data_IF_607185573533
#
_entry.id   IF_607185573533
#
_cell.length_a   1.000
_cell.length_b   1.000
_cell.length_c   1.000
_cell.angle_alpha   90.00
_cell.angle_beta   90.00
_cell.angle_gamma   90.00
#
_symmetry.space_group_name_H-M   'P 1'
#
loop_
_entity.id
_entity.type
_entity.pdbx_description
1 polymer ?
#
# COMPACT_ATOMS: atom_id res chain seq x y z
N UNK A 1 -18.71 -19.13 10.38
CA UNK A 1 -19.08 -19.77 11.77
C UNK A 1 -18.79 -21.10 11.53
N UNK A 2 -20.17 -21.60 10.31
CA UNK A 2 -20.69 -23.02 10.18
C UNK A 2 -19.59 -24.25 10.04
N UNK A 3 -17.83 -23.71 9.29
CA UNK A 3 -17.05 -24.09 9.14
C UNK A 3 -16.10 -24.27 10.76
N UNK A 4 -16.16 -23.76 11.47
CA UNK A 4 -15.55 -23.73 12.79
C UNK A 4 -16.69 -24.44 13.63
N UNK A 5 -17.98 -24.88 13.66
CA UNK A 5 -18.83 -24.94 14.22
C UNK A 5 -18.38 -26.80 14.06
N UNK A 6 -18.44 -27.20 12.68
CA UNK A 6 -17.33 -28.67 12.26
C UNK A 6 -16.58 -28.82 12.06
N UNK A 7 -15.25 -28.06 12.67
CA UNK A 7 -14.15 -28.75 13.49
C UNK A 7 -14.15 -28.24 15.28
N UNK A 8 -14.91 -28.02 15.44
CA UNK A 8 -15.35 -28.21 16.87
C UNK A 8 -14.60 -26.68 17.61
N UNK A 9 -14.49 -26.31 16.49
CA UNK A 9 -13.79 -24.70 17.56
C UNK A 9 -14.48 -23.52 18.36
N UNK A 10 -13.99 -23.54 19.45
CA UNK A 10 -14.31 -23.01 20.74
C UNK A 10 -14.47 -21.39 20.32
N UNK A 11 -15.28 -20.91 20.28
CA UNK A 11 -15.16 -19.20 19.69
C UNK A 11 -15.58 -18.65 21.32
N UNK A 12 -14.06 -17.70 21.19
CA UNK A 12 -14.61 -17.22 22.82
C UNK A 12 -14.22 -15.34 22.21
N UNK A 13 -15.50 -14.77 22.44
CA UNK A 13 -15.61 -13.47 21.64
C UNK A 13 -15.99 -12.45 23.12
N UNK A 14 -15.51 -11.57 23.39
CA UNK A 14 -15.03 -10.48 24.32
C UNK A 14 -14.21 -10.77 24.98
N UNK A 15 -13.29 -11.36 25.13
CA UNK A 15 -12.25 -11.57 25.88
C UNK A 15 -10.79 -10.81 25.43
N UNK A 16 -10.06 -10.71 26.65
CA UNK A 16 -9.00 -9.84 26.61
C UNK A 16 -7.88 -10.43 27.04
N UNK A 17 -7.01 -10.52 26.42
CA UNK A 17 -5.43 -11.45 26.48
C UNK A 17 -5.05 -10.74 27.68
N UNK A 18 -4.47 -11.19 28.24
CA UNK A 18 -3.86 -10.45 29.62
C UNK A 18 -2.26 -10.92 29.39
N UNK A 19 -2.35 -12.05 29.52
CA UNK A 19 -0.79 -12.86 29.88
C UNK A 19 -0.74 -14.23 28.84
N UNK A 20 0.52 -14.21 28.09
CA UNK A 20 0.82 -15.64 27.20
C UNK A 20 2.03 -15.90 27.23
N UNK A 21 2.04 -17.10 27.95
CA UNK A 21 3.69 -17.90 28.61
C UNK A 21 3.80 -19.23 28.15
N UNK A 22 4.87 -19.75 27.91
CA UNK A 22 5.19 -20.73 27.38
C UNK A 22 5.63 -21.49 28.91
N UNK A 23 5.60 -23.00 29.45
CA UNK A 23 6.25 -23.29 30.07
C UNK A 23 5.83 -24.93 29.75
N UNK A 24 6.77 -25.81 30.17
CA UNK A 24 6.50 -27.56 29.73
C UNK A 24 6.13 -27.58 28.82
N UNK A 25 6.51 -27.01 27.75
CA UNK A 25 5.64 -27.44 26.28
C UNK A 25 4.88 -26.90 26.12
N UNK A 26 4.12 -26.33 26.76
CA UNK A 26 2.54 -25.58 27.07
C UNK A 26 2.27 -24.54 26.56
N UNK A 27 1.65 -23.92 25.73
CA UNK A 27 1.27 -22.06 25.86
C UNK A 27 -0.02 -22.44 27.06
N UNK A 28 0.10 -21.08 28.15
CA UNK A 28 -0.90 -20.18 28.74
C UNK A 28 -1.58 -19.32 28.46
N UNK A 29 -2.48 -18.80 27.95
CA UNK A 29 -3.19 -17.86 27.53
C UNK A 29 -4.42 -17.61 28.92
N UNK A 30 -4.11 -16.57 29.73
CA UNK A 30 -5.01 -15.93 30.69
C UNK A 30 -5.55 -14.86 29.95
N UNK A 31 -6.84 -15.24 30.33
CA UNK A 31 -8.39 -14.23 29.68
C UNK A 31 -8.92 -13.62 30.54
N UNK A 32 -9.75 -12.67 30.68
CA UNK A 32 -10.12 -11.62 32.11
C UNK A 32 -10.77 -12.71 32.81
N UNK A 33 -11.30 -14.03 32.39
CA UNK A 33 -12.38 -14.81 33.62
C UNK A 33 -11.74 -16.14 33.29
N UNK A 34 -10.91 -16.51 32.61
CA UNK A 34 -10.37 -17.74 32.40
C UNK A 34 -8.89 -17.86 32.06
N UNK A 35 -8.38 -19.27 31.93
CA UNK A 35 -6.65 -19.39 31.67
C UNK A 35 -7.50 -20.83 30.33
N UNK A 36 -6.45 -20.39 29.04
CA UNK A 36 -6.00 -21.37 27.52
C UNK A 36 -5.25 -22.24 27.72
N UNK A 37 -5.10 -23.35 27.58
CA UNK A 37 -3.71 -23.88 27.74
C UNK A 37 -3.92 -24.95 26.26
N UNK A 38 -2.42 -25.05 25.38
CA UNK A 38 -2.57 -25.97 24.22
C UNK A 38 -1.24 -26.18 23.88
N UNK A 39 -1.30 -27.43 23.37
CA UNK A 39 0.23 -27.38 22.70
C UNK A 39 0.90 -26.81 22.04
N UNK A 40 -0.01 -26.02 21.11
CA UNK A 40 0.00 -25.23 20.40
C UNK A 40 0.07 -23.94 20.13
N UNK A 41 0.18 -22.41 19.75
CA UNK A 41 -0.33 -21.47 19.92
C UNK A 41 -0.38 -20.90 18.23
N UNK A 42 -1.18 -19.82 17.99
CA UNK A 42 -1.27 -19.38 16.45
C UNK A 42 -1.35 -18.47 16.68
N UNK A 43 -0.77 -17.08 16.22
CA UNK A 43 -0.75 -15.89 15.93
C UNK A 43 -1.31 -15.22 15.32
N UNK A 44 -2.61 -15.00 15.04
CA UNK A 44 -3.92 -14.90 13.68
C UNK A 44 -4.41 -13.41 13.76
N UNK A 45 -3.56 -12.26 14.63
CA UNK A 45 -4.43 -11.17 15.06
C UNK A 45 -4.21 -10.20 13.94
N UNK A 46 -2.88 -10.82 13.17
CA UNK A 46 -2.84 -9.63 11.90
C UNK A 46 -2.30 -8.25 12.82
N UNK A 47 -2.27 -7.10 11.47
CA UNK A 47 -1.03 -6.22 11.25
C UNK A 47 -2.18 -5.04 12.22
N UNK A 48 -1.40 -3.48 12.36
CA UNK A 48 -2.05 -2.58 13.05
C UNK A 48 -2.88 -1.66 11.87
N UNK A 49 -3.30 -2.11 10.50
CA UNK A 49 -3.90 -1.37 9.70
C UNK A 49 -5.71 -1.80 10.15
N UNK A 50 -6.09 -0.38 9.72
CA UNK A 50 -7.53 -0.01 10.08
C UNK A 50 -7.88 -0.58 11.60
N UNK A 51 -7.16 0.15 12.69
CA UNK A 51 -7.46 0.30 14.12
C UNK A 51 -8.41 0.61 14.53
N UNK A 52 -10.04 0.95 13.93
CA UNK A 52 -10.68 1.16 14.12
C UNK A 52 -11.89 -0.28 14.15
N UNK A 53 -11.06 -1.06 13.58
CA UNK A 53 -11.34 -2.48 13.25
C UNK A 53 -11.11 -3.51 14.63
N UNK A 54 -10.21 -2.75 15.59
CA UNK A 54 -9.65 -3.33 16.47
C UNK A 54 -8.36 -3.81 16.03
N UNK A 55 -7.57 -3.75 15.22
CA UNK A 55 -6.21 -4.14 14.71
C UNK A 55 -5.53 -3.47 16.00
N UNK A 56 -4.24 -4.34 16.69
CA UNK A 56 -3.18 -3.84 17.14
C UNK A 56 -1.90 -4.36 16.86
N UNK A 57 -0.63 -3.71 17.37
CA UNK A 57 0.58 -4.29 17.36
C UNK A 57 0.98 -5.65 18.00
N UNK A 58 0.07 -6.16 18.96
CA UNK A 58 -0.40 -7.30 19.80
C UNK A 58 0.51 -8.66 19.03
N UNK A 59 0.60 -8.92 17.52
CA UNK A 59 1.02 -10.17 17.30
C UNK A 59 2.59 -9.91 17.41
N UNK A 60 3.16 -8.35 17.02
CA UNK A 60 4.42 -7.83 17.24
C UNK A 60 5.30 -8.23 18.39
N UNK A 61 4.31 -7.54 19.39
CA UNK A 61 4.43 -7.93 20.98
C UNK A 61 5.08 -9.15 21.28
N UNK A 62 3.84 -9.62 21.16
CA UNK A 62 3.90 -11.79 21.47
C UNK A 62 5.41 -11.92 20.80
N UNK A 63 5.47 -11.94 19.56
CA UNK A 63 6.55 -12.43 18.72
C UNK A 63 7.85 -11.83 19.47
N UNK A 64 8.04 -10.74 19.88
CA UNK A 64 9.36 -10.09 20.65
C UNK A 64 9.40 -10.93 21.78
N UNK A 65 8.51 -11.31 22.40
CA UNK A 65 8.91 -11.83 23.78
C UNK A 65 8.90 -13.49 23.53
N UNK A 66 8.51 -14.39 22.22
CA UNK A 66 9.34 -15.08 22.25
C UNK A 66 10.57 -15.12 20.87
N UNK A 67 11.31 -13.90 21.26
CA UNK A 67 12.50 -14.06 20.15
C UNK A 67 12.17 -14.38 18.90
N UNK A 68 11.07 -13.83 18.30
CA UNK A 68 11.13 -13.46 17.14
C UNK A 68 11.49 -12.23 16.31
N UNK A 69 12.45 -11.89 15.53
CA UNK A 69 12.42 -10.66 14.51
C UNK A 69 11.30 -10.03 13.87
N UNK A 70 11.03 -8.81 14.16
CA UNK A 70 9.64 -8.06 13.93
C UNK A 70 11.17 -7.13 13.03
N UNK A 71 10.46 -7.03 11.67
CA UNK A 71 10.70 -5.84 10.51
C UNK A 71 9.83 -4.70 11.23
N UNK A 72 10.22 -3.65 11.57
CA UNK A 72 9.54 -2.20 11.89
C UNK A 72 8.25 -2.18 11.23
N UNK A 73 6.97 -2.60 11.37
CA UNK A 73 5.52 -2.57 10.70
C UNK A 73 5.58 -0.75 10.14
N UNK A 74 5.22 -1.15 8.71
CA UNK A 74 4.36 0.65 8.33
C UNK A 74 3.28 0.35 7.48
N UNK A 75 2.73 1.25 7.22
CA UNK A 75 1.43 1.37 6.49
C UNK A 75 1.83 1.23 5.24
N UNK A 76 0.65 0.43 4.74
CA UNK A 76 0.92 -0.62 3.05
C UNK A 76 0.01 0.02 1.91
N UNK A 77 0.14 -0.31 0.84
CA UNK A 77 -1.29 0.26 0.19
C UNK A 77 -2.19 1.40 0.41
N UNK A 78 -1.67 2.69 1.32
CA UNK A 78 -2.15 3.75 1.47
C UNK A 78 -1.82 4.65 0.80
N UNK A 79 -2.77 5.98 0.68
CA UNK A 79 -2.62 7.08 -0.13
C UNK A 79 -1.76 8.12 0.99
N UNK A 80 -0.90 8.62 -0.64
CA UNK A 80 -0.06 9.56 -0.07
C UNK A 80 -0.54 11.34 0.53
N UNK A 81 0.45 11.59 1.16
CA UNK A 81 0.60 13.08 1.73
C UNK A 81 1.19 13.92 0.71
N UNK A 82 0.71 15.08 0.49
CA UNK A 82 1.00 15.95 0.08
C UNK A 82 1.45 17.26 0.87
N UNK A 83 3.03 18.24 0.72
CA UNK A 83 2.68 19.36 1.08
C UNK A 83 2.23 20.35 0.41
N UNK A 84 2.54 21.46 1.01
CA UNK A 84 1.97 22.68 1.11
C UNK A 84 2.16 23.15 -0.41
N UNK A 85 3.76 22.89 -1.00
CA UNK A 85 3.73 23.19 -1.86
C UNK A 85 3.28 22.50 -3.16
N UNK A 86 2.51 21.55 -2.91
CA UNK A 86 1.85 20.70 -4.17
C UNK A 86 0.29 21.14 -4.04
N UNK A 87 -0.21 22.40 -3.42
CA UNK A 87 -1.25 23.53 -2.85
C UNK A 87 -2.36 22.44 -4.37
N UNK A 88 -1.80 22.94 -5.73
CA UNK A 88 -2.21 23.51 -6.73
C UNK A 88 -3.10 21.44 -7.18
N UNK A 89 -2.19 20.61 -6.60
CA UNK A 89 -2.54 18.97 -7.19
C UNK A 89 -3.75 18.78 -5.98
N UNK A 90 -3.37 19.23 -4.40
CA UNK A 90 -4.46 19.05 -3.51
C UNK A 90 -6.00 19.48 -4.09
N UNK A 91 -5.89 20.76 -5.00
CA UNK A 91 -6.95 21.74 -4.91
C UNK A 91 -7.59 20.49 -6.41
N UNK A 92 -6.93 19.70 -6.94
CA UNK A 92 -8.06 18.43 -7.63
C UNK A 92 -8.62 17.25 -6.63
N UNK A 93 -8.95 17.52 -6.04
CA UNK A 93 -9.47 16.80 -5.16
C UNK A 93 -10.90 16.42 -5.94
N UNK A 94 -11.12 14.58 -6.44
CA UNK A 94 -11.96 14.06 -7.24
C UNK A 94 -11.67 13.71 -8.83
N UNK A 95 -10.72 14.44 -9.08
CA UNK A 95 -10.07 14.14 -10.32
C UNK A 95 -9.30 12.90 -10.15
N UNK A 96 -9.61 12.00 -11.38
CA UNK A 96 -9.00 10.66 -11.54
C UNK A 96 -8.54 10.40 -13.36
N UNK A 97 -7.26 9.67 -12.72
CA UNK A 97 -6.65 9.40 -14.35
C UNK A 97 -5.83 8.20 -14.32
N UNK A 98 -6.09 7.33 -15.64
CA UNK A 98 -5.25 6.13 -15.83
C UNK A 98 -3.62 7.02 -15.70
N UNK A 99 -2.40 6.17 -15.20
CA UNK A 99 -1.25 7.22 -15.10
C UNK A 99 -0.07 5.32 -15.11
N UNK A 100 1.13 6.00 -15.19
CA UNK A 100 2.38 4.96 -14.66
C UNK A 100 2.65 5.38 -13.42
N UNK A 101 2.73 4.91 -12.35
CA UNK A 101 2.85 5.42 -10.82
C UNK A 101 4.55 4.70 -10.82
N UNK A 102 5.54 5.28 -10.39
CA UNK A 102 7.01 5.01 -10.70
C UNK A 102 7.32 4.86 -9.06
N UNK A 103 7.91 3.97 -8.50
CA UNK A 103 8.79 4.21 -7.31
C UNK A 103 10.32 2.95 -7.11
N UNK A 104 11.57 3.71 -7.49
CA UNK A 104 12.76 2.51 -7.89
C UNK A 104 12.07 2.12 -8.68
N UNK A 105 12.51 0.74 -8.37
CA UNK A 105 12.02 -0.19 -9.66
C UNK A 105 10.33 -0.74 -10.04
N UNK A 106 9.91 -0.36 -9.16
CA UNK A 106 8.03 -0.78 -8.99
C UNK A 106 7.49 0.70 -9.93
N UNK A 107 6.50 -0.25 -10.68
CA UNK A 107 5.75 0.83 -11.59
C UNK A 107 4.33 -0.28 -11.43
N UNK A 108 3.22 0.54 -11.54
CA UNK A 108 1.72 -0.02 -11.22
C UNK A 108 0.89 1.29 -12.71
N UNK A 109 0.63 0.31 -13.52
CA UNK A 109 -0.20 1.11 -14.97
C UNK A 109 -1.97 0.77 -13.98
N UNK A 110 -2.27 1.92 -13.44
CA UNK A 110 -3.78 1.99 -12.85
C UNK A 110 -4.11 3.68 -12.86
N UNK A 111 -5.48 3.67 -11.96
CA UNK A 111 -6.12 4.75 -11.78
C UNK A 111 -5.19 5.71 -10.63
N UNK A 112 -4.76 6.68 -10.69
CA UNK A 112 -4.19 7.49 -9.80
C UNK A 112 -5.95 8.68 -9.53
N UNK A 113 -5.69 8.94 -7.95
CA UNK A 113 -6.69 9.92 -7.90
C UNK A 113 -6.41 10.81 -6.79
N UNK A 114 -6.60 12.07 -7.50
CA UNK A 114 -6.26 13.51 -6.17
C UNK A 114 -6.96 13.58 -5.31
N UNK A 115 -6.61 13.34 -4.27
CA UNK A 115 -7.83 13.92 -3.22
C UNK A 115 -7.23 15.65 -2.06
N UNK A 116 -7.75 16.16 -1.19
CA UNK A 116 -7.39 16.97 -0.54
C UNK A 116 -6.36 16.98 0.22
N UNK A 117 -5.82 15.88 0.27
CA UNK A 117 -4.41 15.15 1.21
C UNK A 117 -3.67 14.92 0.47
N UNK A 118 -3.91 14.82 -0.77
CA UNK A 118 -3.10 14.46 -1.71
C UNK A 118 -3.03 12.99 -2.63
N UNK A 119 -1.84 11.99 -2.67
CA UNK A 119 -2.51 11.08 -3.85
C UNK A 119 -3.54 10.00 -3.35
N UNK A 120 -4.08 9.03 -3.86
CA UNK A 120 -4.63 7.94 -3.76
C UNK A 120 -4.83 7.48 -4.77
N UNK A 121 -5.91 6.21 -4.97
CA UNK A 121 -6.37 5.15 -6.26
C UNK A 121 -5.16 4.30 -6.47
N UNK A 122 -5.87 3.18 -7.29
CA UNK A 122 -4.95 1.54 -7.51
C UNK A 122 -3.11 1.87 -7.37
N UNK A 123 -2.90 2.62 -8.82
CA UNK A 123 -1.72 3.15 -8.80
C UNK A 123 -1.01 3.55 -7.63
N UNK A 124 -1.58 4.68 -6.75
CA UNK A 124 -0.63 5.09 -5.83
C UNK A 124 -1.04 4.30 -4.85
N UNK A 125 -1.77 3.31 -4.67
CA UNK A 125 -1.32 2.52 -3.32
C UNK A 125 -1.02 1.35 -3.30
N UNK A 126 -0.36 1.01 -4.71
CA UNK A 126 0.18 -0.21 -4.80
C UNK A 126 1.96 0.63 -4.77
N UNK A 127 1.96 1.43 -5.09
CA UNK A 127 3.55 2.44 -5.26
C UNK A 127 3.94 2.38 -4.02
N UNK A 128 2.66 3.20 -2.76
CA UNK A 128 3.39 3.29 -1.58
C UNK A 128 4.04 2.24 -0.62
N UNK A 129 3.81 1.17 -1.38
CA UNK A 129 4.34 -0.01 -0.54
C UNK A 129 5.48 -0.07 -0.84
N UNK A 130 6.22 0.80 -1.59
CA UNK A 130 7.84 0.95 -2.18
C UNK A 130 8.43 1.96 -1.74
N UNK A 131 7.51 2.74 -1.22
CA UNK A 131 7.81 4.36 -1.25
C UNK A 131 8.44 4.59 0.39
N UNK A 132 9.78 5.20 0.17
CA UNK A 132 10.44 5.46 1.89
C UNK A 132 10.29 6.99 1.75
N UNK A 133 10.22 7.36 3.35
CA UNK A 133 9.83 8.86 3.56
C UNK A 133 11.37 10.07 3.07
N UNK A 134 10.70 11.16 2.25
CA UNK A 134 11.57 11.71 1.40
C UNK A 134 12.17 11.08 -0.04
N UNK A 135 11.54 10.16 -0.42
CA UNK A 135 11.98 9.61 -1.87
C UNK A 135 10.65 10.73 -2.64
N UNK A 136 11.07 10.68 -4.08
CA UNK A 136 9.93 11.24 -4.55
C UNK A 136 9.34 10.15 -5.53
N UNK A 137 8.21 9.87 -5.49
CA UNK A 137 7.32 9.35 -6.82
C UNK A 137 7.64 10.01 -7.88
N UNK A 138 7.28 9.02 -9.61
CA UNK A 138 7.01 9.90 -10.55
C UNK A 138 5.87 8.97 -11.49
N UNK A 139 5.19 10.09 -12.15
CA UNK A 139 4.06 9.73 -12.65
C UNK A 139 3.77 9.96 -14.25
N UNK A 140 3.58 8.87 -14.84
CA UNK A 140 3.63 9.06 -16.00
C UNK A 140 1.69 9.58 -16.90
N UNK A 141 1.57 10.73 -16.71
CA UNK A 141 0.41 10.91 -17.67
C UNK A 141 -0.04 10.78 -18.63
N UNK A 142 0.87 9.95 -19.72
CA UNK A 142 0.27 9.86 -21.20
C UNK A 142 0.85 8.60 -21.24
N UNK A 143 0.39 7.37 -20.54
CA UNK A 143 0.80 6.06 -20.84
C UNK A 143 0.44 5.38 -22.43
N UNK A 144 1.20 4.83 -22.78
CA UNK A 144 1.33 4.30 -23.91
C UNK A 144 1.01 5.62 -24.97
N UNK A 145 1.45 6.66 -25.00
CA UNK A 145 1.73 8.08 -25.97
C UNK A 145 2.96 7.76 -26.44
N UNK A 146 2.93 7.82 -28.13
CA UNK A 146 3.90 7.79 -28.83
C UNK A 146 4.89 9.24 -28.69
N UNK A 147 6.19 8.96 -28.65
CA UNK A 147 7.19 9.89 -28.31
C UNK A 147 6.92 11.06 -29.76
N UNK A 148 6.51 12.29 -29.33
CA UNK A 148 6.29 13.57 -30.52
C UNK A 148 4.76 13.64 -30.19
N UNK A 149 4.28 13.10 -29.89
CA UNK A 149 2.87 13.38 -28.95
C UNK A 149 2.10 14.79 -29.52
N UNK A 150 3.29 15.56 -28.97
CA UNK A 150 2.81 17.11 -28.59
C UNK A 150 3.38 17.64 -29.46
N UNK A 151 4.30 17.21 -30.45
CA UNK A 151 4.50 18.13 -31.91
C UNK A 151 3.45 17.33 -32.77
N UNK A 152 3.09 16.47 -32.98
CA UNK A 152 1.89 16.01 -33.47
C UNK A 152 0.50 16.90 -33.17
N UNK A 153 0.13 17.27 -31.84
CA UNK A 153 -0.97 18.10 -31.05
C UNK A 153 -0.73 19.44 -32.01
N UNK A 154 0.41 19.54 -31.66
CA UNK A 154 1.10 21.60 -32.56
C UNK A 154 0.62 21.36 -34.05
N UNK A 155 0.78 20.08 -34.59
CA UNK A 155 0.46 20.43 -36.45
C UNK A 155 -1.05 20.37 -36.26
N UNK A 156 -1.78 19.63 -35.62
CA UNK A 156 -3.42 19.03 -35.95
C UNK A 156 -3.87 20.26 -35.58
N UNK A 157 -3.32 20.98 -34.30
CA UNK A 157 -3.90 22.28 -33.70
C UNK A 157 -3.01 23.34 -33.21
N UNK A 158 -3.18 24.06 -34.27
CA UNK A 158 -1.69 25.12 -34.13
C UNK A 158 -1.99 26.28 -33.06
N UNK A 159 -3.55 26.67 -33.34
CA UNK A 159 -3.98 27.86 -32.47
C UNK A 159 -4.38 27.04 -30.88
N UNK A 160 -4.60 26.02 -30.42
CA UNK A 160 -4.42 25.49 -29.18
C UNK A 160 -3.71 25.75 -28.44
N UNK A 161 -4.16 26.12 -27.18
CA UNK A 161 -2.90 26.16 -25.77
C UNK A 161 -2.52 24.90 -25.66
N UNK A 162 -1.58 24.65 -24.49
CA UNK A 162 -0.98 23.41 -23.87
C UNK A 162 -2.23 23.12 -23.03
N UNK A 163 -3.27 23.37 -22.70
CA UNK A 163 -4.20 22.70 -21.61
C UNK A 163 -5.57 21.85 -23.17
N UNK A 164 -5.47 22.56 -23.86
CA UNK A 164 -6.04 21.71 -25.23
C UNK A 164 -5.51 20.68 -25.00
N UNK A 165 -4.36 20.75 -25.49
CA UNK A 165 -3.25 19.72 -26.29
C UNK A 165 -3.27 18.59 -24.76
N UNK A 166 -3.27 18.69 -23.51
CA UNK A 166 -3.23 18.13 -22.30
C UNK A 166 -4.99 17.45 -22.26
N UNK A 167 -5.79 18.34 -22.24
CA UNK A 167 -7.09 17.71 -22.21
C UNK A 167 -7.39 16.54 -23.37
N UNK A 168 -6.77 15.77 -23.85
CA UNK A 168 -6.73 15.29 -25.23
C UNK A 168 -6.25 13.86 -23.94
N UNK A 169 -5.41 13.77 -23.41
CA UNK A 169 -5.19 12.62 -22.45
C UNK A 169 -5.55 12.43 -20.95
N UNK A 170 -5.80 13.88 -20.57
CA UNK A 170 -6.20 13.90 -19.15
C UNK A 170 -7.44 14.78 -18.79
N UNK A 171 -8.02 14.75 -17.57
CA UNK A 171 -9.48 15.26 -17.49
C UNK A 171 -9.26 16.53 -17.61
N UNK A 172 -9.51 17.82 -17.83
CA UNK A 172 -9.23 19.00 -18.23
C UNK A 172 -8.65 19.80 -16.90
N UNK A 173 -9.33 19.62 -15.52
CA UNK A 173 -8.71 20.21 -14.43
C UNK A 173 -7.49 19.67 -14.29
N UNK A 174 -6.75 18.27 -14.44
CA UNK A 174 -5.66 18.40 -14.36
C UNK A 174 -4.51 18.88 -15.46
N UNK A 175 -5.19 18.73 -16.56
CA UNK A 175 -4.67 19.43 -17.87
C UNK A 175 -4.29 21.06 -17.38
N UNK A 176 -5.16 21.95 -17.23
CA UNK A 176 -5.08 22.93 -16.65
C UNK A 176 -3.81 23.28 -15.75
N UNK A 177 -4.24 22.42 -14.81
CA UNK A 177 -2.71 22.04 -13.12
C UNK A 177 -1.07 22.08 -14.00
N UNK A 178 -1.56 21.06 -14.90
CA UNK A 178 -0.12 20.67 -15.11
C UNK A 178 0.53 21.68 -16.41
N UNK A 179 -0.28 21.87 -17.29
CA UNK A 179 0.34 23.12 -18.30
C UNK A 179 0.72 24.73 -17.36
N UNK A 180 -0.03 25.02 -16.27
CA UNK A 180 -0.07 25.74 -15.07
C UNK A 180 1.60 25.91 -14.66
N UNK A 181 1.77 24.45 -14.68
CA UNK A 181 3.32 24.13 -13.78
C UNK A 181 4.36 23.78 -15.14
N UNK A 182 4.07 23.93 -15.91
CA UNK A 182 4.61 23.63 -17.31
C UNK A 182 4.73 25.01 -17.78
N UNK A 183 3.83 25.70 -17.45
CA UNK A 183 4.27 27.56 -17.65
C UNK A 183 4.54 27.75 -19.54
N UNK A 184 4.04 27.36 -20.44
CA UNK A 184 4.11 27.57 -21.28
C UNK A 184 2.39 27.92 -22.16
N UNK A 185 2.66 29.59 -22.31
CA UNK A 185 1.61 30.53 -22.10
C UNK A 185 1.17 30.88 -23.64
N UNK A 186 1.80 30.60 -24.48
CA UNK A 186 1.73 30.90 -26.04
C UNK A 186 0.51 29.78 -26.79
N UNK A 187 0.34 30.26 -28.29
CA UNK A 187 -0.41 28.76 -28.59
C UNK A 187 0.68 28.00 -29.25
N UNK A 188 0.54 26.64 -29.33
CA UNK A 188 1.29 25.87 -29.70
C UNK A 188 2.31 25.89 -30.98
N UNK A 189 1.79 26.86 -32.26
CA UNK A 189 2.34 26.77 -32.99
C UNK A 189 3.80 27.96 -32.94
N UNK A 190 3.35 28.60 -31.77
CA UNK A 190 4.54 29.84 -31.33
C UNK A 190 5.53 28.94 -30.18
N UNK A 191 5.30 27.52 -30.08
CA UNK A 191 6.34 26.88 -28.86
C UNK A 191 7.64 26.64 -30.18
N UNK A 192 8.63 26.53 -29.26
CA UNK A 192 9.67 25.68 -30.09
C UNK A 192 9.39 24.08 -29.73
N UNK A 193 10.21 23.72 -30.75
CA UNK A 193 9.95 22.24 -30.86
C UNK A 193 10.44 21.50 -29.79
N UNK A 194 12.00 21.97 -29.46
CA UNK A 194 12.52 21.61 -27.63
C UNK A 194 11.36 21.91 -26.09
N UNK A 195 10.75 22.94 -26.92
CA UNK A 195 9.73 23.71 -25.32
C UNK A 195 8.52 22.09 -25.12
N UNK A 196 8.29 21.66 -26.61
CA UNK A 196 7.24 20.68 -26.56
C UNK A 196 7.99 19.06 -25.71
N UNK A 197 9.19 18.70 -26.79
CA UNK A 197 9.64 17.55 -26.73
C UNK A 197 9.94 17.64 -24.65
N UNK A 198 10.78 18.87 -24.01
CA UNK A 198 10.90 18.71 -22.95
C UNK A 198 9.77 19.17 -21.86
N UNK A 199 8.47 19.59 -22.39
CA UNK A 199 7.01 19.21 -21.39
C UNK A 199 6.48 17.93 -21.79
N UNK A 200 6.70 17.19 -23.07
CA UNK A 200 6.48 15.79 -23.04
C UNK A 200 7.23 14.74 -22.14
N UNK A 201 8.70 14.75 -22.09
CA UNK A 201 9.93 14.27 -21.29
C UNK A 201 9.10 14.39 -19.80
N UNK A 202 8.89 15.80 -19.06
CA UNK A 202 8.43 15.91 -17.54
C UNK A 202 6.90 15.03 -17.55
N UNK A 203 6.17 15.36 -18.36
CA UNK A 203 4.79 14.65 -18.42
C UNK A 203 4.57 13.32 -18.12
N UNK A 204 5.58 12.36 -19.03
CA UNK A 204 6.42 11.22 -18.46
C UNK A 204 6.90 10.60 -17.75
N UNK A 205 7.27 11.42 -16.61
CA UNK A 205 8.36 11.18 -15.46
C UNK A 205 7.85 12.63 -14.22
N UNK A 206 6.80 12.62 -14.37
CA UNK A 206 5.95 14.31 -13.23
C UNK A 206 6.89 13.54 -12.42
N UNK A 207 7.38 14.33 -11.18
CA UNK A 207 7.82 14.22 -10.04
C UNK A 207 6.80 14.53 -8.30
N UNK A 208 6.22 13.53 -7.94
CA UNK A 208 5.84 14.27 -6.76
C UNK A 208 6.63 13.85 -5.62
N UNK A 209 6.74 14.70 -4.15
CA UNK A 209 7.52 14.54 -2.86
C UNK A 209 6.44 14.29 -2.18
N UNK A 210 5.59 13.58 -1.57
CA UNK A 210 4.68 12.86 -0.65
C UNK A 210 5.34 12.95 0.30
N UNK A 211 5.06 13.73 1.25
CA UNK A 211 5.93 14.20 3.20
C UNK A 211 5.10 13.03 3.94
N UNK A 212 4.36 12.38 3.62
CA UNK A 212 3.80 10.99 4.77
C UNK A 212 2.96 10.13 3.89
N UNK A 213 2.21 9.29 4.40
CA UNK A 213 0.87 8.47 4.36
C UNK A 213 0.08 9.02 5.49
N UNK A 214 -1.35 8.82 4.83
CA UNK A 214 -2.75 8.68 5.50
C UNK A 214 -2.33 7.66 6.91
N UNK A 215 -1.25 7.16 7.29
CA UNK A 215 -1.23 6.32 8.25
C UNK A 215 -1.99 4.70 8.61
N UNK A 216 -1.86 4.32 9.14
CA UNK A 216 -2.73 2.68 9.11
C UNK A 216 -4.22 2.92 9.41
N UNK A 217 -4.56 4.49 9.67
CA UNK A 217 -6.22 4.45 9.86
C UNK A 217 -6.43 4.35 8.17
N UNK A 218 -5.77 4.49 7.13
CA UNK A 218 -6.09 4.23 5.70
C UNK A 218 -4.91 3.16 4.69
N UNK A 219 -4.42 2.81 5.63
CA UNK A 219 -3.65 1.22 4.64
C UNK A 219 -4.55 0.32 4.87
N UNK A 220 -4.45 -0.53 3.78
CA UNK A 220 -5.18 -1.60 3.55
C UNK A 220 -4.83 -2.86 4.21
N UNK A 221 -3.21 -2.72 4.51
CA UNK A 221 -2.06 -4.15 4.98
C UNK A 221 -1.15 -3.09 5.63
N UNK A 222 -0.17 -3.76 6.42
CA UNK A 222 0.67 -3.74 6.88
C UNK A 222 2.12 -4.06 6.28
N UNK A 223 3.11 -3.70 5.71
CA UNK A 223 4.22 -3.91 5.43
C UNK A 223 5.26 -4.02 6.51
N UNK A 224 6.38 -4.99 6.36
CA UNK A 224 7.16 -5.20 7.71
C UNK A 224 5.87 -6.07 8.70
N UNK A 225 6.64 -6.70 9.73
CA UNK A 225 5.54 -7.68 10.59
C UNK A 225 6.66 -9.04 11.24
N UNK A 226 6.10 -9.72 11.60
CA UNK A 226 6.96 -10.97 12.05
C UNK A 226 7.94 -11.55 11.04
N UNK A 227 8.96 -11.30 11.03
CA UNK A 227 10.02 -11.79 9.90
C UNK A 227 9.87 -13.05 9.44
N UNK A 228 10.29 -13.89 8.02
CA UNK A 228 9.75 -14.94 7.74
C UNK A 228 10.92 -15.74 7.75
N UNK A 229 11.98 -14.97 7.79
CA UNK A 229 13.17 -16.29 8.39
C UNK A 229 13.44 -16.73 9.55
N UNK A 230 12.35 -16.11 10.78
CA UNK A 230 12.32 -16.85 11.52
C UNK A 230 11.09 -18.39 11.64
N UNK A 231 10.20 -18.30 10.51
CA UNK A 231 9.28 -19.35 10.44
C UNK A 231 9.43 -20.43 9.35
N UNK A 232 9.00 -21.40 9.52
CA UNK A 232 8.86 -22.31 8.32
C UNK A 232 8.07 -22.04 7.04
N UNK A 233 8.75 -22.06 6.55
CA UNK A 233 7.98 -21.68 4.92
C UNK A 233 6.53 -22.90 4.82
N UNK A 234 6.74 -24.03 5.59
CA UNK A 234 5.81 -24.97 5.23
C UNK A 234 4.68 -25.06 5.98
N UNK A 235 4.95 -24.89 7.11
CA UNK A 235 4.07 -25.01 8.38
C UNK A 235 3.86 -23.69 8.95
N UNK A 236 4.16 -22.52 8.95
CA UNK A 236 4.44 -21.21 9.82
C UNK A 236 4.79 -21.42 10.83
N UNK A 237 5.35 -22.37 11.51
CA UNK A 237 5.99 -22.57 13.04
C UNK A 237 7.41 -21.79 12.66
N UNK A 238 7.01 -21.17 14.19
CA UNK A 238 8.81 -20.29 14.43
C UNK A 238 9.41 -21.79 14.67
N UNK A 239 10.84 -21.60 14.25
CA UNK A 239 12.02 -22.17 14.25
C UNK A 239 12.40 -22.50 15.68
N UNK A 240 12.31 -21.42 16.32
CA UNK A 240 13.08 -21.54 17.85
C UNK A 240 12.09 -21.52 19.15
N UNK A 241 10.85 -21.80 18.58
CA UNK A 241 10.00 -21.99 19.58
C UNK A 241 8.77 -23.16 19.17
N UNK A 242 8.66 -24.38 19.76
CA UNK A 242 7.96 -25.28 18.88
C UNK A 242 6.37 -25.17 19.43
N UNK A 243 5.93 -25.77 18.44
CA UNK A 243 4.24 -25.60 18.28
C UNK A 243 3.76 -23.51 18.17
N UNK A 244 4.68 -22.81 18.46
CA UNK A 244 4.08 -21.55 18.11
C UNK A 244 4.29 -21.01 16.57
N UNK A 245 3.02 -20.80 16.27
CA UNK A 245 2.73 -20.74 14.82
C UNK A 245 2.09 -18.95 14.43
N UNK A 246 2.57 -18.74 13.41
CA UNK A 246 2.37 -17.15 12.97
C UNK A 246 1.76 -17.08 11.70
N UNK A 247 0.73 -16.33 11.32
CA UNK A 247 -0.13 -16.16 9.86
C UNK A 247 -0.65 -15.19 9.78
N UNK A 248 -0.94 -14.95 8.64
CA UNK A 248 -1.97 -13.54 8.19
C UNK A 248 -0.65 -12.29 7.76
N UNK A 249 -1.53 -11.37 8.10
CA UNK A 249 -0.96 -9.98 7.48
C UNK A 249 -0.52 -9.59 9.16
N UNK A 250 -0.18 -10.24 10.09
CA UNK A 250 1.30 -10.08 10.87
C UNK A 250 2.55 -10.75 11.00
N UNK A 251 2.49 -11.08 10.15
CA UNK A 251 3.51 -11.88 8.79
C UNK A 251 4.32 -10.88 8.34
N UNK A 252 5.71 -10.73 7.37
CA UNK A 252 6.28 -9.75 7.08
C UNK A 252 5.89 -10.24 5.27
N UNK A 253 5.36 -10.43 4.61
CA UNK A 253 4.44 -10.44 3.75
C UNK A 253 3.28 -9.68 3.09
N UNK A 254 3.36 -8.64 2.26
CA UNK A 254 2.97 -7.83 1.66
C UNK A 254 2.74 -8.33 0.14
N UNK A 255 1.55 -8.18 -0.52
CA UNK A 255 1.16 -8.44 -1.40
C UNK A 255 0.67 -7.27 -2.51
N UNK A 256 0.07 -7.47 -3.60
CA UNK A 256 -0.35 -5.78 -4.22
C UNK A 256 -1.78 -6.10 -4.08
N UNK A 257 -2.67 -5.05 -4.79
CA UNK A 257 -3.93 -4.84 -4.79
C UNK A 257 -4.36 -6.16 -5.80
N UNK A 258 -5.69 -6.83 -5.64
CA UNK A 258 -6.17 -7.92 -5.82
C UNK A 258 -6.30 -9.34 -5.51
N UNK A 259 -6.56 -8.60 -4.21
CA UNK A 259 -6.88 -10.39 -2.83
C UNK A 259 -5.47 -11.08 -2.74
N UNK A 260 -4.70 -10.70 -3.01
CA UNK A 260 -3.28 -11.54 -2.60
C UNK A 260 -2.67 -11.09 -1.18
N UNK A 261 -3.52 -10.53 -0.79
CA UNK A 261 -2.93 -10.37 0.88
C UNK A 261 -4.03 -10.75 1.34
N UNK A 262 -5.23 -11.31 1.68
CA UNK A 262 -6.53 -12.45 1.76
C UNK A 262 -6.19 -13.96 0.96
N UNK A 263 -5.25 -14.10 -0.02
CA UNK A 263 -4.61 -14.99 -0.14
C UNK A 263 -3.91 -15.86 0.80
N UNK A 264 -2.83 -14.65 0.64
CA UNK A 264 -1.53 -14.87 2.16
C UNK A 264 -2.43 -15.42 3.02
N UNK A 265 -3.38 -14.48 3.72
CA UNK A 265 -3.77 -14.84 4.97
C UNK A 265 -4.33 -16.78 4.86
N UNK A 266 -5.42 -16.84 3.75
CA UNK A 266 -5.81 -18.54 3.90
C UNK A 266 -4.45 -19.08 3.33
N UNK A 267 -3.75 -18.83 2.63
CA UNK A 267 -2.78 -20.29 2.61
C UNK A 267 -2.05 -20.47 3.84
N UNK A 268 -1.44 -19.31 4.25
CA UNK A 268 -0.63 -19.21 5.87
C UNK A 268 -1.84 -20.14 6.95
N UNK A 269 -2.72 -19.94 7.00
CA UNK A 269 -3.69 -20.13 7.81
C UNK A 269 -4.04 -21.93 7.06
N UNK A 270 -4.13 -22.07 6.22
CA UNK A 270 -4.37 -23.82 6.11
C UNK A 270 -2.77 -24.44 6.31
N UNK A 271 -1.52 -24.18 6.00
CA UNK A 271 -0.40 -24.18 5.99
C UNK A 271 -0.24 -24.70 7.56
N UNK A 272 -0.39 -24.00 8.47
CA UNK A 272 -0.32 -23.97 9.77
C UNK A 272 -1.68 -24.71 10.60
N UNK A 273 -2.47 -25.06 9.95
CA UNK A 273 -3.87 -25.69 10.38
C UNK A 273 -3.53 -26.99 9.92
N UNK A 274 -2.27 -27.64 9.30
CA UNK A 274 -2.14 -29.05 8.63
C UNK A 274 -1.45 -29.59 9.95
N UNK A 275 -1.01 -28.60 10.51
CA UNK A 275 0.09 -29.24 11.48
C UNK A 275 -0.01 -28.95 13.26
N UNK A 276 -0.63 -27.78 13.53
CA UNK A 276 -1.68 -27.75 14.82
C UNK A 276 -2.28 -28.64 15.25
#
# INVERSE_FOLDING_TARGET
LDECAKGEVELQLGQSIRKVAHADGRFRVTLDNRIATGAALVIATGGPSIPKMGATGFAYDLARQFGLKVVEPRPALVPLTLGPDEALFRSLSGVATEVVASCGKAHFREAALFTHKGLSGPAILQVSSYWQPGEPIAIDFAPGRPKGWLLDAKKNMPRAMLPAALGTVVPARLAAALAERIDLKVELANLPNQALVDAESRLAAWPFHPNGTQGFEKAEVTAGGINTDGLSSQTMEAKTVPGLYAIGDGVDVTGWLGGYNFQWAWASGRAAGQFV
#
